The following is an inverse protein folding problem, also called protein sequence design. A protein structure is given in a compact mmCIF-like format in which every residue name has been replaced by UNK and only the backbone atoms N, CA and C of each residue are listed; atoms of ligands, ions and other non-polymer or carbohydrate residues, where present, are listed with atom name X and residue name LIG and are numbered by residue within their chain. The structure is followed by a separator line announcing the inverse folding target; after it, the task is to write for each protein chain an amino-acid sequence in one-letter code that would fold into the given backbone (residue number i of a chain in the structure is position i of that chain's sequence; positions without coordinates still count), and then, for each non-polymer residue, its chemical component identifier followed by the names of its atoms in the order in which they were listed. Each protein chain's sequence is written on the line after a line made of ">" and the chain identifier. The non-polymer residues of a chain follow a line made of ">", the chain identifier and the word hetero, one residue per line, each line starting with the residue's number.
data_IF_704282728791
#
_entry.id   IF_704282728791
#
_cell.length_a   1.000
_cell.length_b   1.000
_cell.length_c   1.000
_cell.angle_alpha   90.00
_cell.angle_beta   90.00
_cell.angle_gamma   90.00
#
_symmetry.space_group_name_H-M   'P 1'
#
loop_
_entity.id
_entity.type
_entity.pdbx_description
1 polymer ?
#
# COMPACT_ATOMS: atom_id res chain seq x y z
N UNK A 1 23.52 -9.19 11.48
CA UNK A 1 23.57 -7.33 11.53
C UNK A 1 22.91 -6.75 12.10
N UNK A 2 23.21 -5.57 12.49
CA UNK A 2 21.66 -4.64 12.98
C UNK A 2 21.09 -3.22 12.47
N UNK A 3 20.13 -3.26 12.50
CA UNK A 3 19.38 -2.98 10.79
C UNK A 3 18.32 -2.24 11.74
N UNK A 4 18.57 -0.76 11.74
CA UNK A 4 17.62 0.26 12.72
C UNK A 4 16.45 0.99 11.36
N UNK A 5 15.73 0.90 11.35
CA UNK A 5 14.58 1.60 10.33
C UNK A 5 13.77 2.64 11.40
N UNK A 6 13.52 3.77 10.26
CA UNK A 6 12.96 5.26 10.91
C UNK A 6 11.99 5.39 10.54
N UNK A 7 10.69 5.75 10.87
CA UNK A 7 9.34 6.29 9.93
C UNK A 7 8.65 7.20 11.30
N UNK A 8 7.79 7.85 10.78
CA UNK A 8 6.96 8.78 11.62
C UNK A 8 6.43 8.10 13.12
N UNK A 9 5.69 7.47 12.24
CA UNK A 9 4.79 6.43 13.40
C UNK A 9 4.13 5.32 12.72
N UNK A 10 3.71 4.10 13.79
CA UNK A 10 3.85 2.79 13.44
C UNK A 10 1.97 2.34 13.51
N UNK A 11 1.33 3.85 12.45
CA UNK A 11 0.02 3.39 12.55
C UNK A 11 -0.68 2.34 11.79
N UNK A 12 -2.04 2.31 11.11
CA UNK A 12 -2.57 1.86 9.55
C UNK A 12 -2.00 2.11 8.36
N UNK A 13 -1.07 1.74 7.96
CA UNK A 13 -0.45 1.99 6.60
C UNK A 13 0.38 0.84 5.79
N UNK A 14 0.61 1.52 4.23
CA UNK A 14 1.78 0.14 3.78
C UNK A 14 2.89 0.50 4.18
N UNK A 15 3.45 1.56 4.79
CA UNK A 15 4.72 1.75 5.00
C UNK A 15 5.41 0.81 6.33
N UNK A 16 4.62 1.27 7.25
CA UNK A 16 4.14 0.70 8.58
C UNK A 16 4.13 -0.59 8.27
N UNK A 17 3.20 -1.40 7.95
CA UNK A 17 3.27 -3.03 7.28
C UNK A 17 4.73 -3.55 6.92
N UNK A 18 4.98 -2.64 5.70
CA UNK A 18 6.25 -3.18 5.09
C UNK A 18 7.34 -3.18 5.93
N UNK A 19 7.50 -2.16 7.45
CA UNK A 19 8.33 -2.06 8.31
C UNK A 19 8.49 -3.35 9.29
N UNK A 20 7.15 -3.80 9.55
CA UNK A 20 6.45 -5.09 10.57
C UNK A 20 7.29 -6.06 9.57
N UNK A 21 7.30 -6.17 8.16
CA UNK A 21 7.27 -7.03 7.15
C UNK A 21 8.61 -7.59 7.43
N UNK A 22 9.70 -6.67 6.76
CA UNK A 22 11.06 -6.28 7.24
C UNK A 22 11.91 -6.63 8.25
N UNK A 23 11.16 -6.17 9.52
CA UNK A 23 11.63 -6.79 11.06
C UNK A 23 11.47 -7.67 11.19
N UNK A 24 9.94 -8.54 10.88
CA UNK A 24 10.13 -9.86 11.02
C UNK A 24 10.89 -10.81 10.34
N UNK A 25 11.52 -10.20 8.60
CA UNK A 25 12.24 -10.85 8.09
C UNK A 25 13.58 -11.30 8.76
N UNK A 26 14.13 -9.60 9.28
CA UNK A 26 15.40 -9.58 9.91
C UNK A 26 15.22 -10.52 11.08
N UNK A 27 14.27 -10.52 11.54
CA UNK A 27 14.53 -11.13 12.92
C UNK A 27 14.51 -13.03 12.93
N UNK A 28 14.08 -13.25 11.57
CA UNK A 28 13.38 -14.55 11.27
C UNK A 28 15.05 -15.09 10.70
N UNK A 29 15.97 -14.28 10.08
CA UNK A 29 17.08 -14.08 9.77
C UNK A 29 18.62 -14.49 10.73
N UNK A 30 18.11 -14.01 11.77
CA UNK A 30 19.06 -14.17 12.78
C UNK A 30 20.04 -12.64 13.16
N UNK A 31 18.78 -11.59 12.51
CA UNK A 31 19.41 -10.07 12.83
C UNK A 31 18.46 -9.46 14.00
N UNK A 32 19.42 -8.77 14.59
CA UNK A 32 18.58 -7.44 15.58
C UNK A 32 17.74 -6.64 14.77
N UNK A 33 16.43 -6.37 14.40
CA UNK A 33 15.87 -5.02 13.96
C UNK A 33 15.57 -4.43 14.94
N UNK A 34 15.81 -3.09 14.69
CA UNK A 34 15.37 -1.84 15.47
C UNK A 34 14.40 -0.74 14.85
N UNK A 35 13.38 -0.09 15.63
CA UNK A 35 12.43 0.71 14.68
C UNK A 35 12.51 1.96 15.70
N UNK A 36 12.65 3.11 14.84
CA UNK A 36 12.71 4.09 15.46
C UNK A 36 11.00 4.83 14.99
N UNK A 37 9.71 5.54 15.66
CA UNK A 37 8.66 6.30 15.58
C UNK A 37 8.56 7.03 16.34
N UNK A 38 7.41 7.68 16.03
CA UNK A 38 6.49 8.35 17.20
C UNK A 38 5.28 7.33 17.74
N UNK A 39 5.65 6.37 17.85
CA UNK A 39 4.29 5.03 18.74
C UNK A 39 3.35 5.06 17.06
N UNK A 40 2.46 4.10 17.92
CA UNK A 40 1.00 3.80 17.22
C UNK A 40 0.79 2.78 17.50
N UNK A 41 -0.41 2.69 16.57
CA UNK A 41 -1.14 0.74 17.00
C UNK A 41 -0.63 -0.51 16.82
N UNK A 42 0.35 -0.23 16.01
CA UNK A 42 1.05 -1.59 15.37
C UNK A 42 2.67 -1.72 16.19
N UNK A 43 2.65 -0.93 17.56
CA UNK A 43 3.98 -0.79 18.00
C UNK A 43 3.72 -2.39 18.75
N UNK A 44 2.82 -2.89 19.37
CA UNK A 44 2.86 -4.02 20.26
C UNK A 44 2.56 -5.42 19.25
N UNK A 45 2.08 -5.05 17.83
CA UNK A 45 2.57 -6.06 17.09
C UNK A 45 3.95 -6.37 16.50
N UNK A 46 4.99 -5.20 16.43
CA UNK A 46 6.18 -5.24 15.70
C UNK A 46 7.18 -5.75 17.36
N UNK A 47 6.86 -5.28 18.01
CA UNK A 47 7.76 -6.32 19.31
C UNK A 47 7.50 -7.41 19.75
N UNK A 48 5.84 -7.98 19.10
CA UNK A 48 5.83 -9.97 19.15
C UNK A 48 6.56 -10.15 17.84
N UNK A 49 7.24 -9.63 17.52
CA UNK A 49 8.33 -9.85 15.83
C UNK A 49 9.56 -10.25 16.33
N UNK A 50 9.93 -9.71 18.32
CA UNK A 50 10.89 -9.67 18.37
C UNK A 50 11.74 -8.48 17.84
N UNK A 51 11.37 -7.72 17.15
CA UNK A 51 11.66 -6.16 17.40
C UNK A 51 11.85 -5.06 18.47
N UNK A 52 12.89 -4.16 18.80
CA UNK A 52 13.00 -3.26 19.84
C UNK A 52 12.15 -1.85 18.74
N UNK A 53 11.55 -1.39 19.44
CA UNK A 53 11.05 -0.28 19.25
C UNK A 53 11.31 1.10 19.91
N UNK A 54 11.93 2.34 20.01
CA UNK A 54 12.41 3.60 20.78
C UNK A 54 11.24 4.51 19.76
N UNK A 55 10.58 5.12 20.79
CA UNK A 55 9.92 6.39 20.53
C UNK A 55 10.91 7.47 20.36
N UNK A 56 10.35 8.29 19.41
CA UNK A 56 10.81 9.39 19.16
C UNK A 56 9.82 10.23 18.49
N UNK A 57 9.29 11.40 18.90
CA UNK A 57 8.54 12.23 18.50
C UNK A 57 8.60 12.86 17.00
N UNK A 58 9.27 12.11 15.94
CA UNK A 58 9.70 12.72 15.03
C UNK A 58 8.78 12.81 13.46
N UNK A 59 7.88 12.09 14.00
CA UNK A 59 6.01 12.86 13.12
C UNK A 59 5.45 14.19 13.29
N UNK A 60 5.78 15.07 14.29
CA UNK A 60 5.67 16.32 13.91
C UNK A 60 5.86 17.16 13.48
N UNK A 61 5.58 17.78 12.05
CA UNK A 61 5.70 18.67 11.20
C UNK A 61 5.81 20.15 11.75
N UNK A 62 6.84 19.83 12.93
CA UNK A 62 7.63 21.27 13.76
C UNK A 62 9.31 21.44 13.44
N UNK A 63 9.51 23.17 13.57
CA UNK A 63 10.89 23.20 13.58
C UNK A 63 11.36 22.36 14.73
N UNK A 64 10.65 22.00 16.24
CA UNK A 64 11.35 21.41 17.58
C UNK A 64 11.66 19.92 16.93
N UNK A 65 11.00 19.07 15.64
CA UNK A 65 10.95 18.01 14.92
C UNK A 65 12.71 17.85 15.15
N UNK A 66 12.89 18.70 13.97
CA UNK A 66 14.42 19.25 13.88
C UNK A 66 15.52 18.91 14.52
N UNK A 67 15.43 19.54 16.08
CA UNK A 67 16.23 19.60 17.18
C UNK A 67 16.18 18.19 18.08
N UNK A 68 15.18 17.20 17.48
CA UNK A 68 15.50 15.82 17.89
C UNK A 68 16.84 15.14 17.16
N UNK A 69 17.59 15.80 16.53
CA UNK A 69 18.55 15.49 16.08
C UNK A 69 19.81 14.61 16.79
N UNK A 70 19.94 15.45 17.74
CA UNK A 70 20.79 15.02 19.10
C UNK A 70 20.67 14.01 19.77
N UNK A 71 19.42 13.62 19.92
CA UNK A 71 18.76 12.64 20.76
C UNK A 71 19.22 11.31 19.81
N UNK A 72 18.40 11.62 18.42
CA UNK A 72 18.46 10.66 17.23
C UNK A 72 20.10 10.11 17.42
N UNK A 73 20.80 11.22 17.17
CA UNK A 73 22.50 10.88 16.95
C UNK A 73 22.91 9.89 18.24
N UNK A 74 22.44 10.31 19.38
CA UNK A 74 22.97 9.49 20.68
C UNK A 74 22.67 8.22 20.36
N UNK A 75 21.13 8.08 20.15
CA UNK A 75 20.27 6.32 20.08
C UNK A 75 20.92 5.88 19.12
N UNK A 76 21.62 6.77 17.49
CA UNK A 76 22.16 5.55 16.61
C UNK A 76 23.49 5.30 17.28
N UNK A 77 24.07 6.06 17.79
CA UNK A 77 25.66 5.62 18.37
C UNK A 77 25.49 4.35 19.50
N UNK A 78 24.51 4.64 20.17
CA UNK A 78 24.00 3.45 21.39
C UNK A 78 23.86 2.31 21.09
N UNK A 79 23.35 2.26 19.48
CA UNK A 79 22.79 0.81 18.88
C UNK A 79 23.73 0.41 18.16
N UNK A 80 25.19 1.61 17.69
CA UNK A 80 25.88 1.02 16.53
C UNK A 80 24.96 -0.15 15.50
N UNK A 81 24.25 0.63 14.82
CA UNK A 81 23.73 -0.15 14.04
C UNK A 81 25.09 -0.18 12.63
N UNK A 82 24.52 -1.47 11.76
CA UNK A 82 25.24 -1.65 10.75
C UNK A 82 24.62 -0.91 9.63
N UNK A 83 23.37 -0.98 9.39
CA UNK A 83 22.16 0.14 8.28
C UNK A 83 21.74 0.88 9.48
N UNK A 84 21.23 1.95 8.88
CA UNK A 84 19.71 2.63 9.41
C UNK A 84 19.18 2.95 7.83
N UNK A 85 17.61 2.47 7.93
CA UNK A 85 17.28 2.54 6.80
C UNK A 85 15.69 3.69 7.01
N UNK A 86 15.90 5.26 6.40
CA UNK A 86 14.98 5.77 6.44
C UNK A 86 13.57 5.65 5.46
N UNK A 87 12.86 5.41 5.68
CA UNK A 87 11.32 5.26 5.28
C UNK A 87 10.32 6.64 5.09
N UNK A 88 11.18 7.70 5.17
CA UNK A 88 9.95 8.31 5.00
C UNK A 88 10.84 10.12 5.30
N UNK A 89 10.39 11.18 4.39
CA UNK A 89 11.01 12.26 4.34
C UNK A 89 11.34 12.84 5.71
N UNK A 90 10.39 13.29 6.23
CA UNK A 90 10.58 14.15 7.45
C UNK A 90 11.29 13.43 8.52
N UNK A 91 11.37 12.32 9.03
CA UNK A 91 12.64 11.05 9.92
C UNK A 91 13.66 11.44 8.67
N UNK A 92 13.56 11.06 7.28
CA UNK A 92 15.25 11.63 6.66
C UNK A 92 15.19 13.01 7.29
N UNK A 93 15.09 13.84 6.91
CA UNK A 93 15.34 14.86 7.58
C UNK A 93 15.99 15.39 9.35
N UNK A 94 15.12 14.95 9.58
CA UNK A 94 15.95 14.38 11.14
C UNK A 94 17.23 13.63 11.09
N UNK A 95 17.34 12.47 10.46
CA UNK A 95 18.33 11.58 10.16
C UNK A 95 19.66 12.40 10.06
N UNK A 96 19.20 13.20 8.48
CA UNK A 96 20.20 14.01 7.83
C UNK A 96 21.05 14.88 8.85
N UNK A 97 20.69 15.40 9.68
CA UNK A 97 20.84 16.27 10.84
C UNK A 97 21.78 15.32 11.97
N UNK A 98 21.32 14.36 12.09
CA UNK A 98 22.08 13.62 13.29
C UNK A 98 23.27 12.85 12.55
N UNK A 99 22.86 12.55 11.53
CA UNK A 99 24.84 11.68 10.83
C UNK A 99 25.42 12.99 10.90
N UNK A 100 25.30 13.99 10.04
CA UNK A 100 26.46 14.97 10.72
C UNK A 100 27.52 14.96 11.64
N UNK A 101 26.67 14.75 13.00
CA UNK A 101 27.31 14.33 14.27
C UNK A 101 27.88 13.34 14.53
N UNK A 102 27.58 12.41 13.84
CA UNK A 102 28.15 10.75 14.32
C UNK A 102 29.22 10.94 13.92
N UNK A 103 30.38 10.14 14.81
CA UNK A 103 31.86 9.48 14.38
C UNK A 103 31.89 8.41 13.43
N UNK A 104 31.34 7.50 13.74
CA UNK A 104 30.96 6.40 13.02
C UNK A 104 29.92 6.35 12.28
N UNK A 105 29.60 6.30 10.61
CA UNK A 105 28.49 6.39 9.95
C UNK A 105 28.26 4.85 9.55
N UNK A 106 27.06 4.84 10.25
CA UNK A 106 26.34 3.04 9.61
C UNK A 106 25.87 3.32 7.68
N UNK A 107 25.86 2.23 6.94
CA UNK A 107 25.19 2.27 5.96
C UNK A 107 24.03 3.14 5.78
N UNK A 108 23.86 4.11 5.13
CA UNK A 108 22.61 4.61 4.77
C UNK A 108 21.54 4.62 3.59
N UNK A 109 20.63 3.65 4.13
CA UNK A 109 19.93 3.42 2.94
C UNK A 109 17.93 3.90 2.81
N UNK A 110 17.40 4.56 1.89
CA UNK A 110 16.22 4.96 1.98
C UNK A 110 14.73 4.21 0.89
N UNK A 111 13.87 4.00 1.58
CA UNK A 111 12.69 3.73 0.57
C UNK A 111 12.35 4.50 -0.06
N UNK A 112 11.80 4.94 -0.99
CA UNK A 112 10.88 5.63 -1.90
C UNK A 112 9.64 4.36 -2.24
N UNK A 113 8.44 5.29 -1.25
CA UNK A 113 6.73 4.51 -1.30
C UNK A 113 6.24 5.57 -2.03
N UNK A 114 6.69 6.17 -3.06
CA UNK A 114 5.60 6.75 -3.72
C UNK A 114 6.21 7.86 -4.60
N UNK A 115 5.09 8.47 -5.41
CA UNK A 115 5.59 9.69 -6.23
C UNK A 115 5.71 11.06 -5.41
N UNK A 116 6.82 11.59 -4.83
CA UNK A 116 6.62 12.84 -3.71
C UNK A 116 6.13 14.06 -4.54
N UNK A 117 5.50 14.28 -4.31
CA UNK A 117 4.52 15.93 -4.67
C UNK A 117 5.69 16.95 -4.91
N UNK A 118 7.04 17.09 -3.78
CA UNK A 118 7.17 17.87 -3.68
C UNK A 118 8.61 17.60 -3.49
N UNK A 119 9.44 17.61 -4.76
CA UNK A 119 10.69 17.17 -5.24
C UNK A 119 11.84 17.87 -4.36
N UNK A 120 11.46 19.12 -4.22
CA UNK A 120 13.03 20.01 -3.68
C UNK A 120 12.74 19.08 -1.92
N UNK A 121 11.37 19.29 -1.18
CA UNK A 121 11.25 18.52 -0.14
C UNK A 121 11.57 17.21 -0.03
N UNK A 122 11.96 16.58 -0.97
CA UNK A 122 11.74 15.02 -1.14
C UNK A 122 13.34 14.84 -0.92
N UNK A 123 14.35 15.53 -1.56
CA UNK A 123 15.31 15.65 -2.40
C UNK A 123 16.49 14.64 -0.88
N UNK A 124 16.38 14.93 0.39
CA UNK A 124 16.33 14.18 1.65
C UNK A 124 16.39 12.78 1.35
N UNK A 125 16.04 12.06 0.88
CA UNK A 125 15.38 10.61 0.76
C UNK A 125 16.73 10.26 -0.45
N UNK A 126 17.50 11.07 -0.91
CA UNK A 126 18.21 10.80 -1.83
C UNK A 126 19.90 11.25 -1.55
N UNK A 127 19.82 11.62 -0.37
CA UNK A 127 21.17 11.90 0.71
C UNK A 127 21.34 10.93 1.13
N UNK A 128 21.88 9.26 0.99
CA UNK A 128 21.86 8.03 1.11
C UNK A 128 22.74 7.44 0.22
N UNK A 129 23.06 6.53 1.15
CA UNK A 129 24.27 5.48 0.28
C UNK A 129 23.82 4.65 -0.86
N UNK A 130 22.17 4.70 -0.55
CA UNK A 130 22.16 3.32 -1.69
C UNK A 130 20.29 3.54 -1.06
N UNK A 131 19.44 3.68 -2.34
CA UNK A 131 17.80 3.91 -2.51
C UNK A 131 16.84 2.64 -2.72
N UNK A 132 15.94 2.30 -2.39
CA UNK A 132 15.52 1.10 -2.94
C UNK A 132 14.43 1.80 -3.67
N UNK A 133 13.70 1.45 -4.96
CA UNK A 133 12.68 1.95 -5.35
C UNK A 133 11.72 0.78 -5.25
N UNK A 134 9.92 0.64 -5.16
CA UNK A 134 9.09 -0.22 -5.41
C UNK A 134 8.39 -0.64 -5.99
N UNK A 135 9.19 0.11 -7.23
CA UNK A 135 8.57 -0.13 -8.50
C UNK A 135 9.17 0.47 -9.55
N UNK A 136 9.09 0.28 -10.86
CA UNK A 136 10.26 0.27 -12.30
C UNK A 136 9.39 2.35 -12.41
N UNK A 137 7.90 1.93 -11.98
CA UNK A 137 7.27 3.67 -12.13
C UNK A 137 8.26 4.60 -10.92
N UNK A 138 8.27 3.84 -9.50
CA UNK A 138 9.02 4.64 -8.73
C UNK A 138 11.07 4.81 -8.95
N UNK A 139 11.14 4.23 -10.07
CA UNK A 139 12.79 4.07 -9.84
C UNK A 139 12.73 5.39 -10.93
N UNK A 140 11.80 5.18 -12.35
CA UNK A 140 12.10 6.26 -13.07
C UNK A 140 11.70 7.61 -12.34
N UNK A 141 10.32 7.86 -11.81
CA UNK A 141 10.18 8.91 -10.85
C UNK A 141 11.94 9.66 -9.87
N UNK A 142 12.49 8.55 -9.33
CA UNK A 142 13.32 9.06 -8.83
C UNK A 142 15.01 9.82 -9.97
N UNK A 143 15.32 8.89 -10.99
CA UNK A 143 16.34 9.49 -11.87
C UNK A 143 15.90 10.67 -12.42
N UNK A 144 14.27 10.88 -12.79
CA UNK A 144 14.09 11.96 -13.36
C UNK A 144 14.06 13.43 -12.26
N UNK A 145 13.78 13.01 -10.76
CA UNK A 145 13.56 13.78 -10.14
C UNK A 145 14.99 14.38 -9.18
N UNK A 146 15.70 13.54 -9.31
CA UNK A 146 16.86 13.84 -8.24
C UNK A 146 18.29 13.07 -8.77
N UNK A 147 19.49 13.41 -7.99
CA UNK A 147 20.63 13.22 -8.88
C UNK A 147 21.12 11.83 -8.25
N UNK A 148 20.88 10.79 -8.71
CA UNK A 148 20.85 9.37 -7.99
C UNK A 148 21.44 8.82 -9.65
N UNK A 149 22.51 7.75 -9.50
CA UNK A 149 22.37 7.11 -10.98
C UNK A 149 21.70 5.83 -10.86
N UNK A 150 21.10 4.72 -11.73
CA UNK A 150 20.66 3.46 -11.86
C UNK A 150 20.87 2.95 -10.95
N UNK A 151 22.44 2.57 -11.05
CA UNK A 151 23.80 1.56 -9.88
C UNK A 151 23.43 2.24 -8.69
N UNK A 152 23.14 3.36 -8.36
CA UNK A 152 22.33 4.16 -6.78
C UNK A 152 21.00 3.48 -6.25
N UNK A 153 20.54 2.75 -6.96
CA UNK A 153 19.02 2.20 -6.79
C UNK A 153 18.68 0.48 -7.10
N UNK A 154 17.83 0.37 -6.39
CA UNK A 154 17.29 -1.55 -5.83
C UNK A 154 16.07 -1.31 -6.16
N UNK A 155 15.46 -2.03 -7.15
CA UNK A 155 14.12 -2.46 -7.67
C UNK A 155 13.60 -2.97 -6.47
N UNK A 156 13.08 -2.84 -5.00
CA UNK A 156 12.44 -4.71 -4.25
C UNK A 156 11.00 -3.79 -4.12
N UNK A 157 10.34 -4.98 -5.03
CA UNK A 157 8.57 -4.64 -5.07
C UNK A 157 8.41 -5.28 -3.69
N UNK A 158 6.92 -4.27 -3.33
CA UNK A 158 5.81 -4.86 -2.55
C UNK A 158 5.49 -6.23 -2.19
N UNK A 159 5.80 -7.17 -1.58
CA UNK A 159 4.62 -8.16 -1.41
C UNK A 159 3.53 -8.06 -0.53
N UNK A 160 2.63 -9.56 0.19
CA UNK A 160 2.09 -9.45 0.58
C UNK A 160 2.30 -10.62 1.90
N UNK A 161 1.07 -11.04 2.86
CA UNK A 161 1.54 -11.59 4.00
C UNK A 161 0.68 -12.72 3.16
N UNK A 162 1.58 -14.20 3.14
CA UNK A 162 1.09 -15.59 2.58
C UNK A 162 0.15 -15.79 3.32
N UNK A 163 0.19 -15.60 4.81
CA UNK A 163 -0.79 -16.67 5.54
C UNK A 163 -2.28 -15.66 6.18
N UNK A 164 -2.08 -14.60 5.55
CA UNK A 164 -3.43 -13.67 5.75
C UNK A 164 -3.97 -13.64 4.06
N UNK A 165 -3.14 -13.68 2.95
CA UNK A 165 -3.54 -13.59 1.24
C UNK A 165 -3.27 -14.63 0.92
N UNK A 166 -3.99 -15.46 0.89
CA UNK A 166 -3.98 -16.78 -0.14
C UNK A 166 -4.68 -17.44 -0.68
N UNK A 167 -4.61 -18.33 -1.62
CA UNK A 167 -6.03 -18.83 -2.31
C UNK A 167 -6.72 -20.13 -1.77
N UNK A 168 -6.41 -20.24 -0.08
CA UNK A 168 -7.48 -20.88 0.59
C UNK A 168 -9.19 -20.25 0.46
N UNK A 169 -9.88 -21.33 0.79
CA UNK A 169 -11.18 -20.94 0.25
C UNK A 169 -11.41 -20.36 2.21
N UNK A 170 -12.06 -19.12 1.96
CA UNK A 170 -13.07 -18.70 2.99
C UNK A 170 -13.77 -19.30 4.09
N UNK A 171 -13.16 -19.34 4.92
CA UNK A 171 -14.06 -19.91 6.17
C UNK A 171 -15.64 -19.62 6.03
N UNK A 172 -16.34 -20.97 6.16
CA UNK A 172 -18.29 -20.77 5.84
C UNK A 172 -18.52 -19.59 6.82
N UNK A 173 -18.28 -19.40 7.59
CA UNK A 173 -18.53 -18.87 8.94
C UNK A 173 -18.21 -17.75 8.42
N UNK A 174 -16.92 -17.44 8.33
CA UNK A 174 -16.30 -15.83 7.78
C UNK A 174 -17.66 -15.15 6.78
N UNK A 175 -18.20 -16.54 5.60
CA UNK A 175 -18.35 -16.20 4.77
C UNK A 175 -19.65 -16.14 5.18
N UNK A 176 -20.45 -16.36 6.00
CA UNK A 176 -22.08 -16.10 6.42
C UNK A 176 -21.95 -14.83 7.07
N UNK A 177 -20.68 -14.43 8.11
CA UNK A 177 -21.04 -13.13 8.74
C UNK A 177 -20.67 -11.95 7.82
N UNK A 178 -20.15 -11.92 6.63
CA UNK A 178 -20.00 -11.51 5.48
C UNK A 178 -21.53 -10.84 4.91
N UNK A 179 -21.83 -12.45 4.50
CA UNK A 179 -23.29 -12.06 4.08
C UNK A 179 -24.85 -11.58 5.01
N UNK A 180 -24.37 -12.27 6.36
CA UNK A 180 -25.43 -11.63 7.22
C UNK A 180 -25.02 -9.72 7.26
N UNK A 181 -24.53 -9.75 7.16
CA UNK A 181 -23.94 -8.36 7.12
C UNK A 181 -24.21 -7.07 5.84
N UNK A 182 -23.75 -8.02 4.94
CA UNK A 182 -24.48 -7.49 3.49
C UNK A 182 -25.12 -8.49 2.89
N UNK A 183 -26.12 -7.84 3.10
CA UNK A 183 -27.69 -9.36 2.33
C UNK A 183 -27.97 -8.82 1.18
N UNK A 184 -27.32 -8.02 1.18
CA UNK A 184 -27.71 -7.57 -1.03
C UNK A 184 -26.38 -7.87 -1.83
N UNK A 185 -25.57 -8.44 -1.45
CA UNK A 185 -24.68 -9.30 -1.82
C UNK A 185 -24.93 -10.56 -2.53
N UNK A 186 -25.79 -11.27 -2.08
CA UNK A 186 -26.26 -12.16 -1.80
C UNK A 186 -26.87 -12.99 -3.44
N UNK A 187 -26.42 -13.78 -4.26
CA UNK A 187 -26.74 -14.00 -5.87
C UNK A 187 -26.35 -13.21 -6.51
N UNK A 188 -25.52 -11.85 -5.68
CA UNK A 188 -25.14 -11.09 -7.02
C UNK A 188 -23.20 -11.10 -7.89
N UNK A 189 -23.01 -10.79 -8.35
CA UNK A 189 -21.43 -10.64 -8.48
C UNK A 189 -20.64 -9.21 -8.08
N UNK A 190 -19.81 -10.00 -7.11
CA UNK A 190 -19.53 -8.97 -6.23
C UNK A 190 -18.26 -8.35 -7.10
N UNK A 191 -18.20 -6.58 -7.01
CA UNK A 191 -17.32 -6.11 -7.72
C UNK A 191 -16.27 -5.25 -6.26
N UNK A 192 -15.38 -5.06 -5.99
CA UNK A 192 -14.88 -4.09 -4.88
C UNK A 192 -13.79 -3.54 -5.32
N UNK A 193 -13.63 -2.41 -4.82
CA UNK A 193 -12.78 -1.39 -5.10
C UNK A 193 -12.36 -1.01 -3.58
N UNK A 194 -11.39 -1.74 -3.31
CA UNK A 194 -10.68 -1.56 -2.04
C UNK A 194 -9.56 -0.35 -2.04
N UNK A 195 -9.42 0.50 -0.55
CA UNK A 195 -8.54 1.98 -0.46
C UNK A 195 -9.52 2.91 -0.18
N UNK A 196 -8.47 3.77 0.38
CA UNK A 196 -8.76 5.05 1.19
C UNK A 196 -9.79 6.08 0.35
N UNK A 197 -10.59 6.31 0.43
CA UNK A 197 -11.70 7.72 0.03
C UNK A 197 -11.20 8.44 -0.67
N UNK A 198 -10.05 8.90 -1.81
CA UNK A 198 -9.61 9.84 -1.86
C UNK A 198 -10.09 10.03 -3.66
N UNK A 199 -9.80 11.53 -3.80
CA UNK A 199 -10.29 11.51 -5.25
C UNK A 199 -9.51 10.64 -6.63
N UNK A 200 -8.54 10.69 -5.80
CA UNK A 200 -7.45 9.62 -7.27
C UNK A 200 -7.26 8.42 -6.84
N UNK A 201 -8.50 7.90 -6.06
CA UNK A 201 -8.35 6.46 -6.17
C UNK A 201 -9.69 5.58 -6.81
N UNK A 202 -9.94 6.50 -7.83
CA UNK A 202 -10.76 5.91 -8.71
C UNK A 202 -12.55 5.30 -8.75
N UNK A 203 -12.87 6.09 -7.29
CA UNK A 203 -14.37 5.48 -6.90
C UNK A 203 -15.45 6.50 -7.06
N UNK A 204 -15.32 7.40 -8.08
CA UNK A 204 -16.12 7.75 -8.92
C UNK A 204 -16.45 7.53 -10.25
N UNK A 205 -15.54 6.99 -10.62
CA UNK A 205 -15.58 5.98 -12.33
C UNK A 205 -15.93 4.64 -11.97
N UNK A 206 -15.47 3.99 -10.10
CA UNK A 206 -16.57 2.66 -9.97
C UNK A 206 -17.91 2.95 -10.33
N UNK A 207 -18.05 4.29 -9.44
CA UNK A 207 -19.77 4.45 -9.72
C UNK A 207 -20.18 4.29 -10.62
N UNK A 208 -19.67 4.96 -11.55
CA UNK A 208 -20.18 4.84 -12.53
C UNK A 208 -19.82 3.84 -13.47
N UNK A 209 -19.28 3.03 -13.57
CA UNK A 209 -18.85 1.41 -14.43
C UNK A 209 -20.25 0.84 -14.01
N UNK A 210 -21.06 1.01 -12.32
CA UNK A 210 -21.82 0.29 -11.40
C UNK A 210 -23.03 0.63 -12.59
N UNK A 211 -23.44 2.22 -13.28
CA UNK A 211 -23.93 2.77 -13.81
C UNK A 211 -24.46 1.98 -14.67
N UNK A 212 -23.54 1.53 -15.95
CA UNK A 212 -23.37 0.68 -16.94
C UNK A 212 -23.90 -0.54 -16.65
N UNK A 213 -23.83 -1.70 -15.68
CA UNK A 213 -23.78 -3.05 -15.81
C UNK A 213 -25.40 -3.26 -15.14
N UNK A 214 -25.35 -4.09 -15.34
CA UNK A 214 -27.23 -4.69 -14.79
C UNK A 214 -27.22 -5.30 -13.57
N UNK A 215 -28.23 -5.01 -12.66
CA UNK A 215 -28.55 -5.67 -11.51
C UNK A 215 -28.40 -7.02 -10.81
N UNK A 216 -27.29 -7.71 -11.51
CA UNK A 216 -26.67 -9.08 -11.17
C UNK A 216 -25.52 -7.96 -10.73
N UNK A 217 -24.67 -7.03 -10.65
CA UNK A 217 -23.55 -6.74 -10.04
C UNK A 217 -23.58 -6.09 -8.86
N UNK A 218 -22.61 -6.15 -7.95
CA UNK A 218 -22.84 -5.39 -6.62
C UNK A 218 -21.23 -4.63 -6.36
N UNK A 219 -21.66 -3.77 -6.08
CA UNK A 219 -20.45 -2.98 -5.81
C UNK A 219 -19.77 -2.68 -4.47
N UNK A 220 -19.07 -3.06 -3.88
CA UNK A 220 -18.17 -2.66 -2.48
C UNK A 220 -17.22 -1.90 -2.68
N UNK A 221 -17.15 -0.33 -1.91
CA UNK A 221 -16.15 0.17 -1.80
C UNK A 221 -15.48 0.08 -0.47
N UNK A 222 -14.18 -0.22 -0.15
CA UNK A 222 -13.84 -0.58 1.17
C UNK A 222 -12.38 0.41 1.31
N UNK A 223 -12.98 0.54 2.24
CA UNK A 223 -11.52 2.09 2.85
C UNK A 223 -12.11 2.74 3.57
N UNK A 224 -11.07 3.51 4.89
CA UNK A 224 -11.22 4.55 5.49
C UNK A 224 -11.47 6.00 4.75
N UNK A 225 -12.37 6.73 5.59
CA UNK A 225 -12.47 8.15 4.85
C UNK A 225 -11.70 9.04 6.05
N UNK A 226 -10.42 9.65 5.86
CA UNK A 226 -10.26 10.54 6.98
C UNK A 226 -11.12 11.72 7.12
N UNK A 227 -10.96 12.37 8.14
CA UNK A 227 -11.73 13.42 8.60
C UNK A 227 -11.97 14.90 7.64
N UNK A 228 -10.50 15.05 6.61
CA UNK A 228 -10.63 15.98 6.04
C UNK A 228 -11.19 16.00 4.50
N UNK A 229 -11.47 14.51 3.88
CA UNK A 229 -12.28 13.89 2.96
C UNK A 229 -13.86 13.55 3.21
N UNK A 230 -14.11 13.71 4.28
CA UNK A 230 -15.78 13.37 4.40
C UNK A 230 -16.62 14.52 3.57
N UNK A 231 -16.46 15.48 3.30
CA UNK A 231 -17.32 16.20 2.29
C UNK A 231 -17.45 15.38 0.77
N UNK A 232 -16.22 15.02 0.23
CA UNK A 232 -15.67 13.80 -0.90
C UNK A 232 -16.65 13.17 -1.06
N UNK A 233 -16.79 12.25 0.43
CA UNK A 233 -17.41 10.92 0.51
C UNK A 233 -19.34 11.23 0.66
N UNK A 234 -19.22 12.22 0.87
CA UNK A 234 -20.64 12.85 1.51
C UNK A 234 -20.85 12.96 -0.57
N UNK A 235 -20.46 13.96 -0.90
CA UNK A 235 -20.27 13.48 -2.47
C UNK A 235 -20.79 12.51 -3.58
N UNK A 236 -19.63 11.70 -3.00
CA UNK A 236 -19.79 10.18 -4.09
C UNK A 236 -21.12 9.10 -3.66
N UNK A 237 -22.01 9.41 -2.18
CA UNK A 237 -23.47 9.08 -1.85
C UNK A 237 -24.05 9.90 -2.67
N UNK A 238 -24.36 10.64 -2.82
CA UNK A 238 -24.96 12.01 -3.65
C UNK A 238 -24.94 11.37 -5.00
N UNK A 239 -23.97 10.76 -5.32
CA UNK A 239 -23.67 10.25 -6.72
C UNK A 239 -24.60 9.24 -7.15
N UNK A 240 -24.31 8.33 -5.86
CA UNK A 240 -24.94 6.79 -6.24
C UNK A 240 -26.17 7.50 -5.88
N UNK A 241 -26.77 7.99 -5.06
CA UNK A 241 -28.28 8.60 -5.04
C UNK A 241 -28.80 9.15 -6.49
N UNK A 242 -28.24 9.92 -6.97
CA UNK A 242 -28.66 10.61 -8.18
C UNK A 242 -28.72 10.15 -9.66
N UNK A 243 -28.43 8.58 -9.05
CA UNK A 243 -28.13 7.93 -10.52
C UNK A 243 -28.72 6.59 -9.76
N UNK A 244 -29.56 6.53 -8.98
CA UNK A 244 -30.40 5.31 -8.22
C UNK A 244 -30.00 3.94 -7.89
N UNK A 245 -28.20 4.34 -7.62
CA UNK A 245 -27.81 2.54 -7.19
C UNK A 245 -27.76 2.69 -5.29
N UNK A 246 -28.30 3.15 -4.88
CA UNK A 246 -28.36 3.01 -3.33
C UNK A 246 -28.58 1.65 -3.18
N UNK A 247 -29.13 0.52 -3.91
CA UNK A 247 -29.47 -0.64 -3.86
C UNK A 247 -28.20 -1.25 -4.64
N UNK A 248 -27.21 -1.02 -4.89
CA UNK A 248 -26.27 -2.19 -5.49
C UNK A 248 -24.75 -1.61 -5.40
N UNK A 249 -24.68 -0.52 -4.14
CA UNK A 249 -23.58 0.05 -3.81
C UNK A 249 -23.24 0.35 -2.47
N UNK A 250 -22.55 -0.53 -1.90
CA UNK A 250 -22.61 -0.34 -0.33
C UNK A 250 -21.10 0.17 0.08
N UNK A 251 -21.07 0.92 0.75
CA UNK A 251 -19.95 1.81 1.51
C UNK A 251 -19.22 0.90 2.94
N UNK A 252 -18.81 -0.04 2.92
CA UNK A 252 -18.40 -0.97 4.21
C UNK A 252 -17.39 -0.10 4.98
N UNK A 253 -16.86 1.47 4.74
CA UNK A 253 -15.63 1.85 6.01
C UNK A 253 -14.39 0.70 5.56
N UNK A 254 -13.70 0.98 6.66
CA UNK A 254 -12.68 0.42 7.05
C UNK A 254 -12.71 -1.01 7.43
N UNK A 255 -12.17 -2.51 6.29
CA UNK A 255 -12.13 -3.32 6.84
C UNK A 255 -10.92 -3.75 7.60
N UNK A 256 -10.89 -4.93 8.57
CA UNK A 256 -9.55 -5.85 9.43
C UNK A 256 -9.96 -6.56 8.42
N UNK A 257 -10.90 -7.74 7.98
CA UNK A 257 -10.86 -8.95 7.01
C UNK A 257 -10.73 -8.78 5.48
N UNK A 258 -10.06 -7.75 5.17
CA UNK A 258 -10.06 -7.40 3.32
C UNK A 258 -9.89 -8.80 2.86
N UNK A 259 -8.75 -9.76 3.05
CA UNK A 259 -9.05 -10.76 2.18
C UNK A 259 -10.34 -11.70 2.77
N UNK A 260 -10.74 -11.93 3.13
CA UNK A 260 -11.99 -12.18 3.21
C UNK A 260 -12.71 -11.61 2.01
N UNK A 261 -13.39 -10.52 2.19
CA UNK A 261 -13.50 -9.27 0.95
C UNK A 261 -13.20 -10.03 -0.40
N UNK A 262 -11.91 -9.92 -0.52
CA UNK A 262 -11.45 -10.31 -1.53
C UNK A 262 -11.75 -11.52 -2.10
N UNK A 263 -11.44 -12.82 -1.18
CA UNK A 263 -12.48 -13.81 -1.41
C UNK A 263 -13.85 -14.16 -2.53
N UNK A 264 -14.41 -13.02 -1.94
CA UNK A 264 -16.33 -13.55 -1.86
C UNK A 264 -16.46 -12.44 -3.07
N UNK A 265 -15.17 -11.80 -4.20
CA UNK A 265 -15.01 -10.73 -4.68
C UNK A 265 -15.10 -11.24 -6.03
N UNK A 266 -15.85 -11.14 -7.02
CA UNK A 266 -15.20 -11.56 -8.40
C UNK A 266 -14.39 -11.28 -9.40
N UNK A 267 -15.05 -9.37 -9.02
CA UNK A 267 -13.50 -8.38 -9.65
C UNK A 267 -13.45 -7.29 -8.12
N UNK A 268 -12.03 -7.83 -8.37
CA UNK A 268 -10.93 -6.30 -7.43
C UNK A 268 -10.83 -5.58 -9.10
N UNK A 269 -11.09 -4.26 -8.39
CA UNK A 269 -10.41 -2.36 -9.04
C UNK A 269 -9.29 -2.09 -8.34
N UNK A 270 -8.36 -1.44 -9.55
CA UNK A 270 -7.43 -0.50 -9.07
C UNK A 270 -7.62 0.85 -10.33
N UNK A 271 -7.95 1.84 -9.88
CA UNK A 271 -9.26 2.55 -10.58
C UNK A 271 -8.17 3.77 -10.39
N UNK A 272 -7.25 4.08 -10.14
CA UNK A 272 -6.67 5.33 -9.95
C UNK A 272 -6.05 6.09 -10.51
N UNK A 273 -6.56 7.47 -11.04
CA UNK A 273 -6.19 8.96 -11.50
C UNK A 273 -4.98 8.63 -12.23
N UNK A 274 -4.07 9.30 -11.02
CA UNK A 274 -2.60 9.74 -11.28
C UNK A 274 -2.04 8.17 -10.84
N UNK A 275 -0.98 7.68 -11.52
CA UNK A 275 -0.28 6.68 -11.33
C UNK A 275 0.35 5.83 -9.91
N UNK A 276 -0.34 5.09 -10.04
CA UNK A 276 -0.28 4.26 -8.21
C UNK A 276 1.37 3.65 -8.54
N UNK A 277 1.78 4.14 -7.24
CA UNK A 277 3.65 3.70 -7.20
C UNK A 277 3.87 2.44 -7.16
N UNK A 278 2.82 1.35 -7.12
CA UNK A 278 2.73 0.04 -6.62
C UNK A 278 1.79 -0.47 -7.11
N UNK A 279 0.61 -0.62 -5.84
CA UNK A 279 -0.41 -0.89 -6.21
C UNK A 279 -0.87 -2.22 -5.36
N UNK A 280 -0.75 -2.55 -3.66
CA UNK A 280 -0.28 -3.49 -3.17
C UNK A 280 -1.92 -4.41 -2.58
N UNK A 281 -3.21 -3.48 -3.03
CA UNK A 281 -4.01 -4.07 -3.06
C UNK A 281 -4.51 -4.63 -3.70
N UNK A 282 -3.60 -4.62 -4.95
CA UNK A 282 -4.04 -5.81 -6.39
C UNK A 282 -3.26 -7.22 -6.06
N UNK A 283 -1.93 -6.94 -5.29
CA UNK A 283 -1.38 -8.33 -5.17
C UNK A 283 -2.20 -9.01 -3.93
N UNK A 284 -2.62 -8.50 -2.98
CA UNK A 284 -3.18 -8.80 -1.99
C UNK A 284 -4.82 -9.61 -2.46
N UNK A 285 -5.10 -9.02 -3.89
CA UNK A 285 -6.57 -9.80 -4.31
C UNK A 285 -6.35 -10.69 -5.12
N UNK A 286 -5.04 -10.67 -5.78
CA UNK A 286 -4.33 -11.69 -6.37
C UNK A 286 -3.86 -12.70 -5.76
N UNK A 287 -3.11 -12.67 -4.97
CA UNK A 287 -3.00 -13.89 -3.58
C UNK A 287 -3.91 -14.35 -3.20
N UNK A 288 -5.12 -13.98 -3.11
CA UNK A 288 -6.89 -14.77 -2.69
C UNK A 288 -7.09 -15.20 -3.73
N UNK A 289 -6.66 -15.07 -4.96
CA UNK A 289 -7.14 -16.00 -6.33
C UNK A 289 -8.04 -14.84 -7.35
N UNK A 290 -8.75 -13.74 -6.20
CA UNK A 290 -9.44 -12.92 -7.40
C UNK A 290 -8.97 -12.16 -8.23
N UNK A 291 -9.79 -11.87 -9.42
CA UNK A 291 -9.21 -11.28 -10.82
C UNK A 291 -9.25 -9.45 -10.29
N UNK A 292 -8.27 -8.69 -11.36
CA UNK A 292 -8.37 -7.66 -10.63
C UNK A 292 -8.17 -6.88 -12.46
N UNK A 293 -9.34 -5.70 -11.96
CA UNK A 293 -9.07 -4.83 -13.45
C UNK A 293 -8.50 -3.22 -12.83
N UNK A 294 -7.44 -2.58 -13.81
CA UNK A 294 -6.76 -1.68 -13.32
C UNK A 294 -6.44 -0.91 -14.48
N UNK A 295 -6.18 0.59 -14.47
CA UNK A 295 -5.66 1.62 -15.34
C UNK A 295 -4.42 1.08 -15.56
N UNK A 296 -4.32 0.83 -17.15
CA UNK A 296 -2.64 0.93 -17.76
C UNK A 296 -2.08 2.24 -18.09
N UNK A 297 -1.71 2.30 -16.61
CA UNK A 297 -0.45 3.02 -15.95
C UNK A 297 0.21 2.81 -14.47
N UNK A 298 1.39 3.53 -14.71
CA UNK A 298 1.84 3.25 -13.62
C UNK A 298 2.18 1.28 -12.49
N UNK A 299 1.96 1.16 -11.62
CA UNK A 299 2.49 0.45 -10.54
C UNK A 299 1.75 -1.18 -11.02
N UNK A 300 0.33 -0.29 -11.16
CA UNK A 300 -0.59 -1.23 -11.87
C UNK A 300 -0.41 -2.20 -13.14
N UNK A 301 0.01 -1.15 -13.99
CA UNK A 301 0.20 -1.68 -15.22
C UNK A 301 1.41 -2.79 -15.06
N UNK A 302 2.42 -2.46 -14.25
CA UNK A 302 3.36 -3.34 -13.93
C UNK A 302 3.19 -4.65 -13.70
N UNK A 303 2.13 -4.60 -12.57
CA UNK A 303 1.94 -6.03 -11.89
C UNK A 303 0.74 -6.92 -12.77
N UNK A 304 -0.01 -6.02 -13.25
CA UNK A 304 -1.05 -6.99 -14.07
C UNK A 304 -0.70 -7.36 -15.62
N UNK A 305 0.71 -6.30 -15.87
CA UNK A 305 0.93 -7.09 -17.58
C UNK A 305 1.50 -8.63 -17.09
N UNK A 306 2.26 -8.56 -15.68
CA UNK A 306 2.65 -10.01 -15.36
C UNK A 306 1.83 -10.85 -14.97
N UNK A 307 0.94 -10.37 -14.19
CA UNK A 307 -0.06 -11.63 -13.46
C UNK A 307 -1.35 -11.30 -14.07
N UNK A 308 -1.68 -10.49 -14.43
CA UNK A 308 -3.13 -10.73 -15.54
C UNK A 308 -3.21 -9.72 -16.16
N UNK A 309 -2.83 -9.69 -17.41
CA UNK A 309 -3.13 -8.86 -18.76
C UNK A 309 -4.01 -8.53 -18.76
N UNK A 310 -5.17 -9.42 -18.79
CA UNK A 310 -6.32 -8.96 -19.51
C UNK A 310 -6.65 -8.29 -18.86
N UNK A 311 -6.57 -7.89 -17.52
CA UNK A 311 -7.31 -6.80 -16.18
C UNK A 311 -6.70 -5.47 -16.59
N UNK A 312 -6.04 -5.49 -17.81
CA UNK A 312 -5.50 -3.86 -18.13
C UNK A 312 -6.56 -2.98 -19.09
N UNK A 313 -6.84 -2.00 -18.44
CA UNK A 313 -7.32 -1.27 -19.12
C UNK A 313 -7.38 0.50 -19.64
N UNK A 314 -7.09 0.71 -20.66
CA UNK A 314 -6.69 2.37 -21.31
C UNK A 314 -7.31 3.71 -20.14
N UNK A 315 -6.33 4.31 -20.03
CA UNK A 315 -6.90 5.11 -18.95
C UNK A 315 -8.37 6.14 -19.12
N UNK A 316 -9.03 5.72 -18.53
CA UNK A 316 -10.49 6.23 -18.73
C UNK A 316 -11.40 5.90 -19.82
N UNK A 317 -10.83 4.81 -19.97
CA UNK A 317 -12.05 4.24 -21.30
C UNK A 317 -12.81 3.44 -20.89
N UNK A 318 -13.91 4.27 -20.43
CA UNK A 318 -15.08 3.22 -19.67
C UNK A 318 -15.93 2.25 -20.50
N UNK A 319 -15.84 2.39 -21.69
CA UNK A 319 -16.64 1.52 -22.44
C UNK A 319 -15.76 -0.22 -22.51
N UNK A 320 -14.51 0.32 -22.29
CA UNK A 320 -13.20 -1.03 -22.29
C UNK A 320 -13.35 -1.90 -20.98
N UNK A 321 -13.58 -0.32 -19.89
CA UNK A 321 -14.02 -1.06 -18.32
C UNK A 321 -15.18 -1.85 -18.10
N UNK A 322 -16.39 -1.38 -18.83
CA UNK A 322 -17.50 -1.98 -18.85
C UNK A 322 -17.20 -3.44 -19.81
N UNK A 323 -16.74 -3.70 -21.01
CA UNK A 323 -16.39 -4.93 -21.54
C UNK A 323 -15.68 -5.86 -21.02
N UNK A 324 -14.40 -5.05 -20.23
CA UNK A 324 -13.44 -6.11 -19.66
C UNK A 324 -14.27 -6.43 -18.17
N UNK A 325 -14.97 -5.75 -17.39
CA UNK A 325 -15.62 -6.10 -16.35
C UNK A 325 -16.66 -7.19 -16.32
N UNK A 326 -17.05 -7.21 -17.40
CA UNK A 326 -18.60 -8.30 -17.87
C UNK A 326 -18.05 -9.83 -18.26
N UNK A 327 -16.58 -9.24 -19.18
CA UNK A 327 -16.19 -10.66 -20.12
C UNK A 327 -15.07 -11.28 -18.62
N UNK A 328 -14.34 -10.49 -17.95
CA UNK A 328 -13.75 -11.17 -16.46
C UNK A 328 -14.67 -11.43 -15.41
N UNK A 329 -15.31 -10.93 -15.01
CA UNK A 329 -16.55 -11.35 -14.35
C UNK A 329 -17.63 -12.63 -14.81
N UNK A 330 -17.63 -13.32 -15.71
CA UNK A 330 -17.79 -14.89 -16.62
C UNK A 330 -16.54 -15.58 -16.72
N UNK A 331 -15.50 -15.56 -16.66
CA UNK A 331 -14.06 -16.09 -16.61
C UNK A 331 -13.75 -17.02 -15.84
N UNK A 332 -13.51 -18.33 -16.65
CA UNK A 332 -12.89 -19.22 -15.48
C UNK A 332 -11.03 -18.91 -15.04
N UNK A 333 -10.81 -17.57 -16.11
CA UNK A 333 -9.49 -17.79 -16.33
C UNK A 333 -9.29 -16.90 -14.24
N UNK A 334 -8.36 -17.38 -14.29
CA UNK A 334 -7.46 -16.73 -12.78
C UNK A 334 -6.08 -16.03 -12.67
N UNK A 335 -5.49 -15.40 -12.33
CA UNK A 335 -3.82 -14.68 -12.59
C UNK A 335 -3.53 -15.59 -11.97
N UNK A 336 -2.28 -15.28 -12.62
CA UNK A 336 -1.13 -16.27 -12.53
C UNK A 336 -0.64 -16.36 -11.27
N UNK A 337 -0.31 -17.82 -11.05
CA UNK A 337 0.16 -17.77 -9.26
C UNK A 337 1.64 -17.62 -9.29
N UNK A 338 2.44 -17.14 -10.33
CA UNK A 338 4.07 -16.33 -9.91
C UNK A 338 3.96 -15.60 -8.67
N UNK A 339 4.04 -16.91 -7.42
CA UNK A 339 3.91 -16.36 -6.15
C UNK A 339 5.30 -15.63 -5.86
N UNK A 340 6.68 -15.74 -6.30
CA UNK A 340 7.73 -14.83 -6.24
C UNK A 340 7.67 -13.69 -6.15
N UNK A 341 6.97 -13.33 -7.16
CA UNK A 341 6.73 -11.69 -7.27
C UNK A 341 5.61 -11.18 -6.04
N UNK A 342 4.69 -12.35 -5.31
CA UNK A 342 3.85 -11.56 -4.65
C UNK A 342 4.04 -11.82 -3.45
N UNK A 343 5.57 -12.73 -2.68
CA UNK A 343 5.90 -12.80 -1.23
C UNK A 343 7.63 -12.51 -1.59
N UNK A 344 7.34 -11.33 -2.01
CA UNK A 344 9.16 -10.89 -1.57
C UNK A 344 10.05 -11.50 -0.65
N UNK A 345 9.79 -12.44 0.28
CA UNK A 345 10.59 -13.08 1.17
C UNK A 345 11.64 -13.10 1.17
N UNK A 346 12.48 -13.58 0.05
CA UNK A 346 13.70 -13.64 -0.38
C UNK A 346 14.89 -12.39 -1.33
N UNK A 347 14.10 -11.11 -0.89
CA UNK A 347 14.85 -10.11 -1.28
C UNK A 347 15.75 -9.61 0.14
#
# INVERSE_FOLDING_TARGET
>A
MKVLQILPQLNIGGVERGTLDLSRALINSGHKSFVISGGGVLVDELKRTGAEHIELPIHHKSLRTLSLANELSETISNIDPNIVHVRSRLPAWVNYRAFKKLKKKPLLISTFHGLYSFPIYSKVMSFVDHSIAISNTVESYILENYKLEKKDITIIPRGCEPTEFNKDLINPEDRNNILLEFPQIRDKKVLTIPGRITKWKGVAEFIELLSLLDDTYHGLIVGPTAQSKIKYLKKLQNKVTSMNLDHRITFTGSRRDISNIYKISDVVFNLSQTPEPFGRTMIEAIACGTKVIGWNHGGASEILTELFPQGLVSLNNMDELQQKTELIAESKELPKENICLLYTSDA
#
